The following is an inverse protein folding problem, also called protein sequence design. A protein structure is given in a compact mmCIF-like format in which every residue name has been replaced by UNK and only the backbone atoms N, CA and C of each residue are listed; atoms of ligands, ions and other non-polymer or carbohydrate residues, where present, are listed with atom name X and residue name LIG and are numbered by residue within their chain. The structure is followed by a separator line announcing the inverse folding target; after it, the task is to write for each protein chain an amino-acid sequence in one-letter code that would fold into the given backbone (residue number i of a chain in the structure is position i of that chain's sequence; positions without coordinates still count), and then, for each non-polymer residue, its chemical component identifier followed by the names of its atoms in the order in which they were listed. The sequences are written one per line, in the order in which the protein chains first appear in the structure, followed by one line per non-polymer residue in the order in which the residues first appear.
data_IF_649284302934
#
_entry.id   IF_649284302934
#
_cell.length_a   1.000
_cell.length_b   1.000
_cell.length_c   1.000
_cell.angle_alpha   90.00
_cell.angle_beta   90.00
_cell.angle_gamma   90.00
#
_symmetry.space_group_name_H-M   'P 1'
#
loop_
_entity.id
_entity.type
_entity.pdbx_description
1 polymer ?
#
# COMPACT_ATOMS: atom_id res chain seq x y z
N UNK A 1 -11.94 -25.69 -6.03
CA UNK A 1 -10.35 -25.91 -5.46
C UNK A 1 -9.90 -24.83 -4.94
N UNK A 2 -9.61 -24.05 -5.54
CA UNK A 2 -8.94 -22.61 -4.66
C UNK A 2 -9.51 -21.21 -3.86
N UNK A 3 -11.16 -21.83 -4.33
CA UNK A 3 -11.98 -20.87 -3.33
C UNK A 3 -12.02 -21.43 -1.74
N UNK A 4 -11.67 -23.19 -1.72
CA UNK A 4 -12.36 -23.27 -0.72
C UNK A 4 -10.38 -23.81 0.12
N UNK A 5 -9.65 -23.16 -0.05
CA UNK A 5 -8.19 -23.03 0.62
C UNK A 5 -8.46 -21.70 1.63
N UNK A 6 -7.89 -22.32 3.07
CA UNK A 6 -7.91 -20.96 3.77
C UNK A 6 -7.08 -19.98 3.76
N UNK A 7 -7.65 -18.46 3.96
CA UNK A 7 -6.56 -17.53 3.23
C UNK A 7 -5.57 -16.84 4.83
N UNK A 8 -4.46 -17.12 4.01
CA UNK A 8 -3.15 -16.50 5.30
C UNK A 8 -2.54 -15.60 5.36
N UNK A 9 -3.06 -14.61 5.83
CA UNK A 9 -1.79 -13.44 6.30
C UNK A 9 -0.76 -13.42 7.39
N UNK A 10 0.21 -13.27 7.67
CA UNK A 10 0.80 -13.04 8.83
C UNK A 10 1.44 -11.57 8.86
N UNK A 11 1.69 -10.76 10.08
CA UNK A 11 1.78 -9.09 10.03
C UNK A 11 2.36 -8.81 11.16
N UNK A 12 3.92 -8.37 11.73
CA UNK A 12 4.19 -7.56 12.81
C UNK A 12 4.41 -6.35 12.65
N UNK A 13 3.49 -5.48 13.54
CA UNK A 13 3.79 -4.43 13.68
C UNK A 13 4.37 -2.99 14.53
N UNK A 14 4.60 -1.86 14.70
CA UNK A 14 5.31 -1.87 16.34
C UNK A 14 5.42 0.27 15.39
N UNK A 15 5.07 0.63 16.83
CA UNK A 15 4.80 2.23 16.64
C UNK A 15 5.93 2.90 17.99
N UNK A 16 6.93 3.49 17.37
CA UNK A 16 7.73 4.70 18.42
C UNK A 16 7.53 5.90 18.49
N UNK A 17 7.16 6.64 19.73
CA UNK A 17 6.61 8.01 19.54
C UNK A 17 8.05 8.30 20.66
N UNK A 18 8.21 9.93 20.28
CA UNK A 18 9.01 10.30 21.55
C UNK A 18 8.69 12.12 21.45
N UNK A 19 8.32 12.75 22.41
CA UNK A 19 8.08 14.09 22.76
C UNK A 19 9.19 14.92 23.63
N UNK A 20 9.05 16.08 23.32
CA UNK A 20 10.33 16.71 23.78
C UNK A 20 9.80 18.51 23.95
N UNK A 21 10.14 18.55 25.24
CA UNK A 21 9.61 19.27 25.72
C UNK A 21 7.85 20.34 25.09
N UNK A 22 7.12 19.81 24.92
CA UNK A 22 6.04 19.38 23.90
C UNK A 22 6.60 20.55 22.66
N UNK A 23 7.33 20.48 22.41
CA UNK A 23 7.51 21.08 21.12
C UNK A 23 8.29 20.35 20.20
N UNK A 24 9.30 19.29 20.30
CA UNK A 24 9.49 18.22 19.14
C UNK A 24 8.62 16.99 19.12
N UNK A 25 8.44 16.95 18.21
CA UNK A 25 7.49 15.69 17.80
C UNK A 25 7.93 14.40 17.03
N UNK A 26 8.57 13.55 17.14
CA UNK A 26 9.06 12.24 16.52
C UNK A 26 7.93 10.84 16.04
N UNK A 27 7.67 10.48 15.27
CA UNK A 27 7.02 9.10 15.43
C UNK A 27 7.57 8.05 14.23
N UNK A 28 7.57 6.89 14.39
CA UNK A 28 8.27 5.87 13.44
C UNK A 28 7.33 4.66 13.75
N UNK A 29 6.77 4.71 12.56
CA UNK A 29 6.06 2.98 12.29
C UNK A 29 6.48 2.26 11.36
N UNK A 30 6.32 0.66 11.87
CA UNK A 30 6.60 0.09 10.86
C UNK A 30 5.75 -1.63 10.61
N UNK A 31 5.20 -1.82 9.31
CA UNK A 31 4.94 -2.86 9.03
C UNK A 31 5.52 -4.26 8.61
N UNK A 32 5.35 -4.95 8.84
CA UNK A 32 5.83 -6.12 8.25
C UNK A 32 5.35 -7.24 7.92
N UNK A 33 4.48 -7.26 6.56
CA UNK A 33 3.54 -8.09 6.75
C UNK A 33 3.72 -9.61 5.40
N UNK A 34 3.47 -10.26 5.48
CA UNK A 34 3.43 -11.67 4.44
C UNK A 34 1.73 -11.88 4.29
N UNK A 35 2.15 -12.16 2.88
CA UNK A 35 0.74 -12.64 2.38
C UNK A 35 1.06 -13.71 1.23
N UNK A 36 0.04 -15.02 1.65
CA UNK A 36 -0.09 -15.99 0.29
C UNK A 36 -0.11 -15.96 -1.41
N UNK A 37 -0.86 -14.45 -1.44
CA UNK A 37 -1.08 -14.03 -2.62
C UNK A 37 0.26 -13.93 -3.77
N UNK A 38 1.61 -13.93 -3.22
CA UNK A 38 2.77 -13.69 -3.40
C UNK A 38 3.46 -15.00 -3.46
N UNK A 39 4.71 -15.05 -4.55
CA UNK A 39 5.21 -16.23 -4.53
C UNK A 39 6.35 -16.08 -3.26
N UNK A 40 6.61 -17.13 -2.46
CA UNK A 40 7.48 -17.36 -1.66
C UNK A 40 8.55 -16.21 -1.16
N UNK A 41 9.67 -16.21 -2.24
CA UNK A 41 10.49 -14.85 -2.52
C UNK A 41 10.02 -13.19 -2.37
N UNK A 42 8.65 -12.98 -2.61
CA UNK A 42 8.14 -11.41 -2.77
C UNK A 42 6.87 -11.85 -1.44
N UNK A 43 6.57 -12.41 -0.86
CA UNK A 43 5.47 -12.90 -0.03
C UNK A 43 5.74 -11.61 1.23
N UNK A 44 6.66 -11.09 1.48
CA UNK A 44 6.85 -10.44 2.65
C UNK A 44 7.52 -9.05 2.01
N UNK A 45 6.67 -8.09 2.86
CA UNK A 45 7.31 -6.89 2.48
C UNK A 45 7.04 -6.15 3.49
N UNK A 46 8.37 -5.15 3.86
CA UNK A 46 8.49 -3.88 4.74
C UNK A 46 8.36 -2.62 3.97
N UNK A 47 6.79 -2.00 5.41
CA UNK A 47 6.17 -0.61 5.31
C UNK A 47 6.61 0.49 6.49
N UNK A 48 7.69 0.74 6.35
CA UNK A 48 8.44 2.03 7.23
C UNK A 48 7.03 3.53 7.09
N UNK A 49 7.02 3.71 7.97
CA UNK A 49 6.81 5.60 7.93
C UNK A 49 7.17 5.99 9.30
N UNK A 50 7.76 7.40 9.04
CA UNK A 50 8.04 8.64 9.97
C UNK A 50 7.47 9.88 9.54
N UNK A 51 7.29 10.65 10.76
CA UNK A 51 6.33 11.65 10.97
C UNK A 51 6.98 12.46 11.80
N UNK A 52 6.87 13.80 11.44
CA UNK A 52 7.95 15.05 12.47
C UNK A 52 7.02 15.99 12.59
N UNK A 53 6.91 16.70 13.79
CA UNK A 53 6.31 17.81 13.87
C UNK A 53 7.14 18.77 15.18
N UNK A 54 6.43 20.14 14.37
CA UNK A 54 7.58 21.34 15.43
C UNK A 54 6.09 21.58 15.93
N UNK A 55 6.23 22.20 17.46
CA UNK A 55 4.97 23.31 17.71
C UNK A 55 6.27 24.78 17.80
N UNK A 56 6.26 25.50 16.73
CA UNK A 56 6.59 26.60 16.95
C UNK A 56 6.47 27.40 17.62
N UNK A 57 5.06 28.09 18.42
CA UNK A 57 4.21 28.75 18.98
C UNK A 57 4.81 28.16 20.63
N UNK A 58 5.25 26.83 20.95
CA UNK A 58 6.19 26.77 22.13
C UNK A 58 7.60 27.71 22.41
N UNK A 59 7.99 27.90 21.43
CA UNK A 59 9.46 28.76 21.59
C UNK A 59 9.17 29.74 22.11
N UNK A 60 10.63 30.07 22.97
CA UNK A 60 10.72 31.44 23.46
C UNK A 60 10.53 32.65 22.31
N UNK A 61 11.00 32.23 21.27
CA UNK A 61 11.11 33.42 20.51
C UNK A 61 9.82 33.82 19.79
N UNK A 62 9.01 33.09 19.92
CA UNK A 62 7.87 33.10 19.74
C UNK A 62 6.50 34.06 20.47
N UNK A 63 7.21 34.07 21.92
CA UNK A 63 6.08 35.15 22.64
C UNK A 63 5.50 36.33 22.04
N UNK A 64 6.30 36.84 21.41
CA UNK A 64 5.98 38.60 21.03
C UNK A 64 4.63 38.06 19.87
N UNK A 65 4.65 37.25 19.34
CA UNK A 65 3.70 36.57 18.25
C UNK A 65 2.05 35.92 18.68
N UNK A 66 1.73 35.46 20.06
CA UNK A 66 1.50 34.99 20.57
C UNK A 66 0.16 35.61 20.24
N UNK A 67 -0.05 36.78 20.59
CA UNK A 67 -1.01 37.75 20.51
C UNK A 67 -1.96 38.01 18.98
N UNK A 68 -1.19 37.76 18.41
CA UNK A 68 -2.03 37.15 17.06
C UNK A 68 -2.16 35.69 16.36
N UNK A 69 -0.96 35.18 16.73
CA UNK A 69 -1.04 33.60 15.86
C UNK A 69 -0.27 32.51 17.33
N UNK A 70 -1.56 32.20 17.78
CA UNK A 70 -1.06 31.69 19.72
C UNK A 70 -1.01 30.31 19.15
N UNK A 71 -0.95 29.46 18.21
CA UNK A 71 -0.27 28.60 17.71
C UNK A 71 -0.02 28.32 16.38
N UNK A 72 0.89 28.00 16.10
CA UNK A 72 1.46 27.38 14.97
C UNK A 72 2.42 26.15 15.05
N UNK A 73 1.98 24.94 14.35
CA UNK A 73 2.40 23.74 13.96
C UNK A 73 2.75 23.53 12.59
N UNK A 74 4.17 22.99 12.53
CA UNK A 74 4.39 22.37 11.15
C UNK A 74 4.60 21.02 11.33
N UNK A 75 4.29 19.77 10.55
CA UNK A 75 4.16 18.60 10.33
C UNK A 75 5.06 17.97 9.21
N UNK A 76 5.81 17.27 9.07
CA UNK A 76 5.94 16.58 7.96
C UNK A 76 5.73 14.84 8.11
N UNK A 77 5.56 14.07 7.44
CA UNK A 77 5.40 12.73 7.40
C UNK A 77 5.88 12.25 5.46
N UNK A 78 6.31 10.87 5.92
CA UNK A 78 7.06 10.34 4.80
C UNK A 78 6.30 8.81 5.27
N UNK A 79 6.09 8.19 4.41
CA UNK A 79 5.36 6.39 4.32
C UNK A 79 5.55 5.54 3.21
N UNK A 80 5.89 4.34 3.18
CA UNK A 80 5.30 3.34 2.50
C UNK A 80 4.21 2.78 3.04
N UNK A 81 2.96 2.33 2.31
CA UNK A 81 2.15 1.31 1.95
C UNK A 81 2.26 0.24 1.45
N UNK A 82 2.10 -0.78 1.61
CA UNK A 82 1.62 -2.06 0.89
C UNK A 82 0.30 -2.37 0.44
N UNK A 83 0.11 -3.17 -0.65
CA UNK A 83 -1.24 -3.43 -0.72
C UNK A 83 -0.97 -4.76 -1.43
N UNK A 84 -1.86 -5.64 -0.78
CA UNK A 84 -1.69 -7.00 -1.71
C UNK A 84 -2.87 -7.57 -2.29
N UNK A 85 -3.89 -6.66 -2.56
CA UNK A 85 -5.51 -6.90 -3.13
C UNK A 85 -5.21 -6.52 -4.49
N UNK A 86 -3.97 -7.31 -4.89
CA UNK A 86 -4.09 -6.70 -6.74
C UNK A 86 -4.40 -7.58 -7.11
N UNK A 87 -5.93 -7.37 -8.25
CA UNK A 87 -6.69 -8.11 -9.27
C UNK A 87 -7.23 -9.05 -8.31
N UNK A 88 -8.16 -9.75 -8.79
CA UNK A 88 -9.40 -10.76 -8.11
C UNK A 88 -9.16 -12.30 -8.09
N UNK A 89 -7.91 -12.65 -8.24
CA UNK A 89 -7.29 -14.26 -8.35
C UNK A 89 -5.92 -14.48 -7.18
N UNK A 90 -6.26 -15.71 -6.31
CA UNK A 90 -5.59 -15.89 -5.67
C UNK A 90 -4.08 -16.28 -6.81
N UNK A 91 -2.94 -16.90 -5.91
CA UNK A 91 -2.08 -17.16 -6.43
C UNK A 91 -1.28 -16.51 -8.10
N UNK A 92 -1.83 -15.41 -7.88
CA UNK A 92 -1.36 -14.60 -9.59
C UNK A 92 -0.14 -14.91 -9.90
N UNK A 93 0.83 -15.73 -9.34
CA UNK A 93 2.47 -15.88 -9.54
C UNK A 93 2.22 -17.52 -10.66
N UNK A 94 0.79 -17.91 -10.37
CA UNK A 94 0.99 -19.28 -11.02
C UNK A 94 0.61 -19.32 -12.27
N UNK A 95 0.59 -20.01 -13.56
CA UNK A 95 0.14 -20.27 -14.66
C UNK A 95 -1.54 -20.72 -14.47
N UNK A 96 -2.39 -20.43 -15.77
CA UNK A 96 -3.73 -20.47 -15.25
C UNK A 96 -3.98 -21.24 -16.61
N UNK A 97 -4.51 -22.71 -16.67
CA UNK A 97 -4.28 -23.10 -17.93
C UNK A 97 -5.95 -24.12 -17.91
N UNK A 98 -6.45 -23.58 -19.16
CA UNK A 98 -7.78 -24.34 -19.49
C UNK A 98 -7.36 -25.79 -20.10
N UNK A 99 -8.16 -26.74 -19.53
CA UNK A 99 -7.64 -27.72 -20.20
C UNK A 99 -8.76 -28.35 -20.92
N UNK A 100 -9.73 -27.99 -21.20
CA UNK A 100 -11.15 -27.59 -21.80
C UNK A 100 -11.54 -26.60 -22.66
N UNK A 101 -10.83 -26.29 -23.85
CA UNK A 101 -11.08 -24.98 -24.18
C UNK A 101 -11.31 -24.94 -25.67
N UNK A 102 -12.64 -25.47 -26.00
CA UNK A 102 -13.44 -25.72 -27.49
C UNK A 102 -12.86 -24.85 -28.47
N UNK A 103 -12.07 -23.40 -28.10
CA UNK A 103 -11.53 -22.75 -29.12
C UNK A 103 -10.13 -23.49 -29.85
N UNK A 104 -9.54 -24.14 -29.11
CA UNK A 104 -8.31 -25.02 -29.50
C UNK A 104 -8.46 -26.34 -29.55
N UNK A 105 -9.67 -26.80 -29.56
CA UNK A 105 -10.06 -28.02 -30.06
C UNK A 105 -9.89 -28.59 -31.87
N UNK A 106 -10.24 -29.81 -31.52
CA UNK A 106 -10.07 -30.56 -33.02
C UNK A 106 -11.59 -31.28 -32.99
N UNK A 107 -11.52 -31.71 -33.92
CA UNK A 107 -13.13 -32.30 -34.52
C UNK A 107 -12.43 -34.06 -35.15
N UNK A 108 -12.42 -35.31 -35.38
CA UNK A 108 -12.50 -36.42 -35.38
C UNK A 108 -13.32 -36.93 -35.36
N UNK A 109 -12.87 -38.32 -35.74
CA UNK A 109 -13.68 -39.38 -36.74
C UNK A 109 -14.22 -38.92 -38.03
N UNK A 110 -15.01 -40.32 -39.22
CA UNK A 110 -14.80 -40.47 -40.05
C UNK A 110 -15.44 -39.18 -40.88
N UNK A 111 -16.82 -38.34 -39.53
CA UNK A 111 -17.72 -37.16 -40.57
C UNK A 111 -17.27 -36.32 -39.75
N UNK A 112 -16.22 -35.68 -39.31
CA UNK A 112 -15.62 -34.89 -37.94
C UNK A 112 -16.21 -34.66 -37.05
N UNK A 113 -17.43 -35.44 -36.45
CA UNK A 113 -18.46 -35.47 -35.63
C UNK A 113 -18.21 -35.63 -34.11
N UNK A 114 -16.80 -35.85 -33.82
CA UNK A 114 -16.65 -36.07 -32.42
C UNK A 114 -15.85 -35.15 -31.72
N UNK A 115 -16.07 -33.67 -31.65
CA UNK A 115 -14.98 -32.65 -30.69
C UNK A 115 -15.04 -32.97 -29.35
N UNK A 116 -13.25 -32.78 -29.58
CA UNK A 116 -12.18 -32.64 -28.36
C UNK A 116 -11.67 -31.32 -28.04
N UNK A 117 -12.09 -31.12 -26.93
CA UNK A 117 -11.82 -29.64 -26.45
C UNK A 117 -10.03 -29.64 -26.05
N UNK A 118 -9.52 -28.56 -26.77
CA UNK A 118 -8.08 -28.53 -26.99
C UNK A 118 -7.47 -28.01 -25.11
N UNK A 119 -6.50 -27.41 -25.24
CA UNK A 119 -5.56 -26.99 -23.98
C UNK A 119 -5.08 -25.48 -24.62
N UNK A 120 -5.41 -24.71 -23.75
CA UNK A 120 -4.79 -23.19 -23.73
C UNK A 120 -4.70 -22.52 -22.43
N UNK A 121 -3.40 -21.87 -22.59
CA UNK A 121 -3.05 -20.72 -21.16
C UNK A 121 -3.62 -19.68 -21.29
N UNK A 122 -4.44 -19.43 -20.28
CA UNK A 122 -4.88 -17.92 -19.82
C UNK A 122 -4.33 -17.10 -19.14
N UNK A 123 -2.87 -17.51 -18.33
CA UNK A 123 -2.18 -16.71 -17.83
C UNK A 123 -0.97 -17.86 -17.58
N UNK A 124 0.53 -17.40 -17.95
CA UNK A 124 1.62 -17.43 -17.56
C UNK A 124 1.86 -17.39 -16.29
N UNK A 125 3.00 -18.24 -15.46
CA UNK A 125 3.42 -18.29 -14.11
C UNK A 125 4.18 -17.00 -14.12
N UNK A 126 4.35 -16.26 -13.03
CA UNK A 126 4.95 -14.95 -12.83
C UNK A 126 5.47 -14.32 -11.84
N UNK A 127 6.67 -15.39 -11.23
CA UNK A 127 6.70 -15.27 -9.74
C UNK A 127 7.36 -14.05 -9.31
N UNK A 128 7.59 -13.12 -10.32
CA UNK A 128 8.17 -11.53 -9.88
C UNK A 128 6.82 -10.25 -9.01
N UNK A 129 5.39 -10.98 -9.35
CA UNK A 129 4.62 -10.39 -8.83
C UNK A 129 4.79 -10.18 -7.71
N UNK A 130 4.79 -9.09 -6.77
CA UNK A 130 5.23 -8.32 -5.74
C UNK A 130 3.68 -7.30 -4.74
N UNK A 131 4.20 -7.10 -3.49
CA UNK A 131 3.12 -6.24 -3.14
C UNK A 131 3.11 -4.62 -4.07
N UNK A 132 1.50 -4.32 -4.23
CA UNK A 132 1.84 -2.51 -4.57
C UNK A 132 2.16 -1.64 -3.66
N UNK A 133 3.28 -0.87 -3.97
CA UNK A 133 3.46 -0.04 -3.40
C UNK A 133 3.22 1.70 -2.99
N UNK A 134 2.64 2.14 -2.53
CA UNK A 134 2.45 3.30 -2.34
C UNK A 134 3.31 4.76 -1.46
N UNK A 135 4.15 5.32 -2.06
CA UNK A 135 4.94 5.67 -1.39
C UNK A 135 4.00 7.69 -0.91
N UNK A 136 3.81 7.95 0.08
CA UNK A 136 2.91 9.02 0.49
C UNK A 136 3.79 10.02 1.78
N UNK A 137 3.65 11.04 1.01
CA UNK A 137 4.20 12.40 1.71
C UNK A 137 3.24 13.40 2.18
N UNK A 138 3.57 13.88 3.05
CA UNK A 138 2.40 15.26 3.91
C UNK A 138 3.50 15.93 3.99
N UNK A 139 3.41 17.40 3.94
CA UNK A 139 3.75 18.44 4.83
C UNK A 139 2.26 19.28 5.04
N UNK A 140 2.53 19.88 6.57
CA UNK A 140 0.86 20.29 7.10
C UNK A 140 1.57 21.81 7.76
N UNK A 141 0.52 22.47 7.47
CA UNK A 141 1.21 23.32 8.69
C UNK A 141 -0.26 24.09 9.49
N UNK A 142 -0.58 24.28 10.64
CA UNK A 142 -1.48 24.48 11.41
C UNK A 142 -1.35 25.93 12.28
N UNK A 143 -1.92 26.18 11.99
CA UNK A 143 -2.13 27.86 13.20
C UNK A 143 -3.37 28.37 13.29
N UNK A 144 -3.44 29.31 14.64
CA UNK A 144 -4.64 29.33 14.98
C UNK A 144 -4.01 30.68 15.17
N UNK A 145 -5.48 31.75 14.60
CA UNK A 145 -4.78 33.30 15.13
C UNK A 145 -6.09 33.83 15.98
N UNK A 146 -5.74 34.19 16.99
CA UNK A 146 -6.64 35.46 17.52
C UNK A 146 -7.30 34.23 18.59
N UNK A 147 -6.95 33.13 18.68
CA UNK A 147 -7.34 31.78 19.86
C UNK A 147 -8.60 31.35 18.95
N UNK A 148 -9.56 32.07 18.09
CA UNK A 148 -10.61 31.48 17.55
C UNK A 148 -10.71 30.79 16.23
N UNK A 149 -9.51 31.46 14.97
CA UNK A 149 -9.48 30.80 14.00
C UNK A 149 -8.49 29.59 14.03
N UNK A 150 -8.72 28.49 13.10
CA UNK A 150 -7.99 27.60 13.45
C UNK A 150 -8.20 27.23 11.93
N UNK A 151 -6.45 27.10 11.26
CA UNK A 151 -6.49 27.56 9.71
C UNK A 151 -5.74 25.74 9.81
N UNK A 152 -5.98 25.13 8.65
CA UNK A 152 -4.75 24.08 8.62
C UNK A 152 -4.49 23.97 7.15
N UNK A 153 -3.57 24.11 6.79
CA UNK A 153 -3.15 23.94 5.23
C UNK A 153 -1.96 22.67 4.73
N UNK A 154 -2.77 21.77 3.73
CA UNK A 154 -1.36 20.68 3.42
C UNK A 154 -1.59 20.17 2.67
N UNK A 155 -0.29 20.09 1.95
CA UNK A 155 0.14 19.49 0.84
C UNK A 155 0.80 17.92 1.04
N UNK A 156 -0.12 17.02 0.02
CA UNK A 156 0.23 15.87 -0.25
C UNK A 156 0.70 15.23 -1.69
N UNK A 157 1.17 14.13 -1.32
CA UNK A 157 1.82 13.68 -2.59
C UNK A 157 1.94 12.00 -2.65
N UNK A 158 1.56 11.36 -3.52
CA UNK A 158 2.29 9.94 -3.73
C UNK A 158 2.35 9.04 -5.04
N UNK A 159 3.09 8.48 -4.86
CA UNK A 159 3.62 7.87 -6.05
C UNK A 159 3.07 6.35 -5.90
N UNK A 160 2.87 5.60 -6.85
CA UNK A 160 2.36 4.02 -6.99
C UNK A 160 3.42 3.50 -7.47
N UNK A 161 3.75 2.43 -7.17
CA UNK A 161 4.79 1.39 -8.26
C UNK A 161 3.84 0.11 -7.80
N UNK A 162 4.58 -0.72 -9.50
CA UNK A 162 4.36 -2.07 -8.88
C UNK A 162 2.94 -2.54 -8.95
N UNK A 163 2.05 -1.95 -10.08
CA UNK A 163 0.75 -1.82 -9.76
C UNK A 163 0.18 -2.88 -11.00
N UNK A 164 -0.29 -4.10 -10.86
CA UNK A 164 -0.60 -5.16 -11.58
C UNK A 164 -1.59 -4.32 -12.87
N UNK A 165 -1.27 -4.81 -13.83
CA UNK A 165 -2.26 -4.32 -15.21
C UNK A 165 -2.44 -5.94 -15.81
N UNK A 166 -3.75 -5.74 -16.71
CA UNK A 166 -3.94 -7.10 -17.44
C UNK A 166 -3.88 -5.90 -18.65
N UNK A 167 -2.80 -7.01 -19.62
CA UNK A 167 -3.39 -6.57 -21.36
C UNK A 167 -4.70 -7.42 -21.95
#
# INVERSE_FOLDING_TARGET
LQASLPYRNVGLSGRFTYAYNNRYFAEFNFGYNGSERFHKSKRFGFFPSAGLAWVVSNESFWDPFKSVVSKLKLRASYGIVGNDAIGSGRFLYLSDINMNDSKYGANFGYNFDYHRDGISVKRYSDPEITWEKSAKTNFALEFTLFDDLNVTAEYYTERRKSILQQR
#
